data_IF_520239751071
#
_entry.id   IF_520239751071
#
_cell.length_a   1.000
_cell.length_b   1.000
_cell.length_c   1.000
_cell.angle_alpha   90.00
_cell.angle_beta   90.00
_cell.angle_gamma   90.00
#
_symmetry.space_group_name_H-M   'P 1'
#
loop_
_entity.id
_entity.type
_entity.pdbx_description
1 polymer ?
#
# COMPACT_ATOMS: atom_id res chain seq x y z
N UNK A 1 -5.23 2.98 10.72
CA UNK A 1 -4.75 2.30 9.55
C UNK A 1 -4.65 0.47 10.27
N UNK A 2 -5.36 -0.48 10.13
CA UNK A 2 -4.96 -1.43 10.38
C UNK A 2 -3.78 -2.58 10.14
N UNK A 3 -3.30 -2.66 10.83
CA UNK A 3 -1.81 -3.17 10.99
C UNK A 3 -1.61 -4.49 10.33
N UNK A 4 -2.81 -5.78 10.61
CA UNK A 4 -3.00 -6.85 10.02
C UNK A 4 -3.26 -6.90 8.45
N UNK A 5 -3.91 -5.99 8.11
CA UNK A 5 -3.91 -5.81 6.00
C UNK A 5 -2.67 -5.74 5.96
N UNK A 6 -1.96 -4.60 6.36
CA UNK A 6 -0.62 -4.26 5.62
C UNK A 6 0.22 -5.60 5.65
N UNK A 7 0.52 -6.48 6.58
CA UNK A 7 1.07 -7.48 6.96
C UNK A 7 0.83 -8.65 5.97
N UNK A 8 -0.54 -8.77 6.02
CA UNK A 8 -1.37 -9.92 5.11
C UNK A 8 -0.98 -9.90 3.65
N UNK A 9 -0.90 -8.42 3.05
CA UNK A 9 -0.58 -7.57 1.92
C UNK A 9 1.01 -8.15 1.77
N UNK A 10 1.56 -8.15 2.41
CA UNK A 10 3.02 -8.16 2.69
C UNK A 10 3.28 -9.85 2.20
N UNK A 11 3.07 -9.88 3.67
CA UNK A 11 3.08 -12.26 2.94
C UNK A 11 2.81 -12.50 2.51
N UNK A 12 1.60 -12.20 1.40
CA UNK A 12 0.65 -12.85 0.49
C UNK A 12 1.66 -12.18 -1.05
N UNK A 13 2.44 -10.94 -0.61
CA UNK A 13 3.19 -10.53 -2.00
C UNK A 13 1.09 -9.51 -2.39
N UNK A 14 0.18 -9.53 -2.16
CA UNK A 14 -1.00 -9.26 -3.22
C UNK A 14 -1.12 -7.83 -3.13
N UNK A 15 -1.44 -7.53 -4.03
CA UNK A 15 -1.81 -6.43 -4.83
C UNK A 15 -2.64 -5.19 -4.13
N UNK A 16 -2.94 -4.25 -3.59
CA UNK A 16 -3.52 -3.14 -3.53
C UNK A 16 -3.65 -2.48 -3.71
N UNK A 17 -4.93 -1.35 -3.47
CA UNK A 17 -5.23 -0.24 -3.84
C UNK A 17 -5.23 0.39 -2.43
N UNK A 18 -4.14 1.37 -2.55
CA UNK A 18 -3.69 2.43 -1.30
C UNK A 18 -4.21 3.60 -1.70
N UNK A 19 -4.79 4.68 -0.99
CA UNK A 19 -4.62 5.99 -0.79
C UNK A 19 -3.79 7.21 -0.28
N UNK A 20 -3.09 7.71 -0.73
CA UNK A 20 -2.41 8.50 0.56
C UNK A 20 -2.59 9.89 -0.37
N UNK A 21 -1.93 10.83 0.80
CA UNK A 21 -1.31 12.20 0.20
C UNK A 21 0.41 12.06 0.56
N UNK A 22 0.88 12.91 -0.95
CA UNK A 22 1.25 13.42 -1.38
C UNK A 22 1.80 14.84 -1.97
N UNK A 23 3.03 15.84 -1.26
CA UNK A 23 2.80 17.04 -1.40
C UNK A 23 1.51 17.73 -1.26
N UNK A 24 0.88 17.56 -0.78
CA UNK A 24 -0.80 17.98 -0.41
C UNK A 24 -1.74 17.63 -1.61
N UNK A 25 -1.38 16.32 -2.29
CA UNK A 25 -2.03 16.24 -3.29
C UNK A 25 -2.66 13.96 -3.05
N UNK A 26 -4.03 14.19 -3.17
CA UNK A 26 -4.47 13.01 -2.80
C UNK A 26 -4.11 11.89 -3.88
N UNK A 27 -3.40 11.07 -3.91
CA UNK A 27 -2.98 9.77 -4.77
C UNK A 27 -4.09 8.39 -4.55
N UNK A 28 -4.09 7.65 -5.37
CA UNK A 28 -4.86 6.68 -5.27
C UNK A 28 -3.94 5.78 -6.31
N UNK A 29 -3.52 4.35 -5.83
CA UNK A 29 -2.36 3.68 -7.18
C UNK A 29 -2.71 2.13 -6.51
N UNK A 30 -2.89 1.20 -7.22
CA UNK A 30 -2.60 0.00 -7.28
C UNK A 30 -0.87 -0.40 -6.75
N UNK A 31 -0.56 -1.11 -5.70
CA UNK A 31 0.76 -1.06 -5.28
C UNK A 31 0.99 -2.34 -4.69
N UNK A 32 1.97 -2.63 -3.84
CA UNK A 32 2.84 -4.02 -3.15
C UNK A 32 3.10 -2.91 -2.02
N UNK A 33 2.84 -3.73 -0.82
CA UNK A 33 3.38 -3.51 0.78
C UNK A 33 4.88 -4.33 0.02
N UNK A 34 6.17 -3.47 0.47
CA UNK A 34 7.22 -4.03 0.55
C UNK A 34 7.52 -4.42 2.04
N UNK A 35 7.42 -3.37 2.78
CA UNK A 35 7.49 -3.04 4.30
C UNK A 35 6.56 -2.07 5.09
N UNK A 36 6.94 -1.88 6.32
CA UNK A 36 6.47 -0.96 6.85
C UNK A 36 6.94 -1.22 8.16
N UNK A 37 6.25 0.04 8.83
CA UNK A 37 6.66 0.37 10.35
C UNK A 37 6.15 1.37 10.90
N UNK A 38 6.26 2.07 12.20
CA UNK A 38 5.33 3.02 12.83
C UNK A 38 5.01 4.03 12.49
N UNK A 39 6.12 4.41 11.41
CA UNK A 39 5.81 5.88 10.72
C UNK A 39 6.06 5.83 9.42
N UNK A 40 6.54 4.85 8.92
CA UNK A 40 6.72 4.69 7.32
C UNK A 40 5.76 3.70 6.59
N UNK A 41 5.04 3.49 5.43
CA UNK A 41 5.38 2.38 4.75
C UNK A 41 5.62 2.42 3.47
N UNK A 42 6.73 1.36 2.99
CA UNK A 42 7.30 0.99 1.52
C UNK A 42 6.07 0.82 0.60
N UNK A 43 6.22 1.20 -0.12
CA UNK A 43 4.86 1.21 -1.31
C UNK A 43 5.90 0.92 -2.46
N UNK A 44 5.15 -0.21 -3.72
CA UNK A 44 6.21 -0.88 -4.76
C UNK A 44 4.75 -0.19 -6.15
N UNK A 45 4.59 0.90 -6.68
CA UNK A 45 3.70 0.42 -8.01
C UNK A 45 4.37 -0.01 -9.11
N UNK A 46 3.67 -1.32 -9.42
CA UNK A 46 3.99 -2.12 -10.42
C UNK A 46 4.92 -1.53 -11.76
N UNK A 47 4.56 -0.05 -12.13
CA UNK A 47 5.06 0.22 -13.04
C UNK A 47 6.63 1.54 -13.00
N UNK A 48 6.83 1.00 -11.66
CA UNK A 48 8.40 1.61 -11.14
C UNK A 48 8.96 0.39 -10.01
N UNK A 49 10.19 0.31 -10.46
CA UNK A 49 11.20 -0.77 -9.90
C UNK A 49 11.70 -0.16 -8.24
N UNK A 50 11.53 0.94 -8.54
CA UNK A 50 11.91 1.64 -6.60
C UNK A 50 10.81 1.65 -6.22
N UNK A 51 10.88 1.11 -4.56
CA UNK A 51 10.08 1.38 -3.60
C UNK A 51 9.95 3.00 -3.73
N UNK A 52 8.69 3.44 -3.35
CA UNK A 52 8.71 4.98 -2.55
C UNK A 52 8.34 4.70 -1.12
N UNK A 53 8.79 5.33 -0.03
CA UNK A 53 8.46 5.90 1.49
C UNK A 53 7.35 6.79 1.48
N UNK A 54 6.32 6.24 2.13
CA UNK A 54 5.42 7.25 2.54
C UNK A 54 5.11 7.41 4.25
N UNK A 55 5.25 8.69 4.81
CA UNK A 55 4.70 8.68 6.15
C UNK A 55 3.07 7.58 6.39
N UNK A 56 3.41 6.99 7.58
CA UNK A 56 2.29 6.03 7.85
C UNK A 56 0.86 7.03 7.97
N UNK A 57 1.38 8.06 8.71
CA UNK A 57 -0.17 9.02 8.88
C UNK A 57 -0.70 9.70 7.32
N UNK A 58 0.40 9.58 6.68
CA UNK A 58 -0.50 10.05 5.23
C UNK A 58 -1.05 8.95 4.22
N UNK A 59 -0.48 7.60 4.59
CA UNK A 59 -1.60 6.50 4.17
C UNK A 59 -3.09 6.46 4.79
N UNK A 60 -3.70 7.28 3.72
CA UNK A 60 -5.25 7.38 4.06
C UNK A 60 -6.17 6.28 4.37
N UNK A 61 -6.34 5.44 3.10
CA UNK A 61 -7.10 3.78 3.16
C UNK A 61 -5.94 3.10 1.97
N UNK A 62 -6.41 1.89 2.68
CA UNK A 62 -5.79 0.35 1.58
C UNK A 62 -7.00 -0.67 1.51
N UNK A 63 -7.24 -1.08 0.48
CA UNK A 63 -8.38 -1.85 0.23
C UNK A 63 -7.67 -2.67 -1.14
N UNK A 64 -8.31 -4.38 -0.95
CA UNK A 64 -7.74 -4.79 -2.34
C UNK A 64 -7.82 -4.31 -3.73
N UNK A 65 -7.18 -4.43 -4.75
CA UNK A 65 -7.65 -4.22 -5.95
C UNK A 65 -8.55 -4.48 -6.61
N UNK A 66 -9.30 -3.59 -7.31
CA UNK A 66 -10.57 -5.02 -7.85
C UNK A 66 -10.29 -5.02 -8.76
N UNK A 67 -10.58 -6.75 -8.80
CA UNK A 67 -10.58 -7.77 -9.75
C UNK A 67 -9.42 -9.41 -8.94
N UNK A 68 -9.08 -8.82 -7.83
CA UNK A 68 -8.29 -9.71 -6.37
C UNK A 68 -9.47 -9.93 -5.34
N UNK A 69 -10.36 -11.02 -6.16
CA UNK A 69 -11.39 -11.23 -5.20
C UNK A 69 -10.54 -12.74 -4.16
N UNK A 70 -10.53 -12.17 -2.80
CA UNK A 70 -9.24 -13.05 -1.97
C UNK A 70 -9.61 -14.06 -2.41
N UNK A 71 -9.43 -14.98 -3.69
CA UNK A 71 -9.47 -16.56 -3.62
C UNK A 71 -7.99 -17.05 -3.61
N UNK A 72 -7.40 -17.35 -2.59
CA UNK A 72 -6.77 -18.76 -2.73
C UNK A 72 -6.08 -18.67 -0.67
#
# INVERSE_FOLDING_TARGET
MDDRFLRYAKEKGRSIRAVWIQNGTILQKTVHVVDYNEQSVFLRVSSRKTPMEIPRLDLLSCDYARGDNGED
#
